data_IF_700312269928
#
_entry.id   IF_700312269928
#
_cell.length_a   1.000
_cell.length_b   1.000
_cell.length_c   1.000
_cell.angle_alpha   90.00
_cell.angle_beta   90.00
_cell.angle_gamma   90.00
#
_symmetry.space_group_name_H-M   'P 1'
#
loop_
_entity.id
_entity.type
_entity.pdbx_description
1 polymer ?
#
# COMPACT_ATOMS: atom_id res chain seq x y z
N UNK A 1 -6.34 5.03 -18.28
CA UNK A 1 -5.30 3.95 -17.69
C UNK A 1 -4.40 4.71 -17.22
N UNK A 2 -4.51 5.13 -15.93
CA UNK A 2 -3.70 6.06 -14.68
C UNK A 2 -3.16 7.08 -14.95
N UNK A 3 -3.56 8.31 -14.29
CA UNK A 3 -2.77 9.35 -14.24
C UNK A 3 -1.63 9.75 -14.38
N UNK A 4 -0.68 10.41 -15.53
CA UNK A 4 0.76 10.46 -14.95
C UNK A 4 0.85 10.77 -14.08
N UNK A 5 0.87 11.52 -12.95
CA UNK A 5 1.07 11.65 -11.80
C UNK A 5 1.51 10.55 -11.25
N UNK A 6 0.53 9.35 -10.80
CA UNK A 6 0.61 8.15 -9.96
C UNK A 6 1.61 7.33 -10.76
N UNK A 7 1.80 7.39 -12.34
CA UNK A 7 3.04 6.95 -12.79
C UNK A 7 4.53 6.76 -12.09
N UNK A 8 4.93 5.43 -11.48
CA UNK A 8 6.34 5.59 -10.99
C UNK A 8 7.54 6.03 -11.94
N UNK A 9 8.41 6.05 -11.64
CA UNK A 9 9.78 6.15 -12.79
C UNK A 9 9.92 4.50 -12.94
N UNK A 10 10.14 3.93 -14.06
CA UNK A 10 10.66 2.83 -14.52
C UNK A 10 11.95 1.88 -13.67
N UNK A 11 11.98 1.32 -12.67
CA UNK A 11 13.10 0.66 -11.55
C UNK A 11 13.98 -0.58 -13.03
N UNK A 12 14.98 -0.44 -13.05
CA UNK A 12 15.64 -0.94 -13.77
C UNK A 12 16.60 -1.91 -12.77
N UNK A 13 16.68 -1.91 -11.77
CA UNK A 13 17.78 -2.92 -10.79
C UNK A 13 16.59 -4.06 -10.35
N UNK A 14 15.32 -3.67 -10.34
CA UNK A 14 13.93 -4.87 -10.16
C UNK A 14 13.88 -5.04 -11.27
N UNK A 15 14.09 -4.82 -13.33
CA UNK A 15 14.03 -5.62 -14.07
C UNK A 15 15.56 -6.22 -14.04
N UNK A 16 16.88 -6.18 -14.02
CA UNK A 16 17.90 -6.81 -13.96
C UNK A 16 17.66 -8.02 -12.73
N UNK A 17 17.16 -7.82 -11.84
CA UNK A 17 16.84 -9.05 -10.43
C UNK A 17 16.37 -10.03 -11.03
N UNK A 18 14.87 -9.35 -11.90
CA UNK A 18 14.01 -10.68 -12.71
C UNK A 18 14.73 -11.41 -13.71
N UNK A 19 15.35 -11.15 -14.42
CA UNK A 19 16.51 -11.48 -15.52
C UNK A 19 17.59 -12.93 -15.11
N UNK A 20 17.72 -12.88 -13.31
CA UNK A 20 18.15 -13.85 -13.30
C UNK A 20 17.69 -14.96 -12.63
N UNK A 21 16.35 -14.75 -12.53
CA UNK A 21 15.06 -15.93 -12.43
C UNK A 21 14.33 -15.50 -11.11
N UNK A 22 13.32 -15.19 -11.22
CA UNK A 22 11.86 -14.51 -10.51
C UNK A 22 11.30 -16.09 -10.40
N UNK A 23 10.79 -17.36 -9.35
CA UNK A 23 10.46 -18.27 -9.39
C UNK A 23 8.79 -17.77 -9.70
N UNK A 24 7.99 -18.70 -10.03
CA UNK A 24 6.15 -18.33 -10.27
C UNK A 24 6.00 -18.03 -8.54
N UNK A 25 5.48 -16.82 -8.21
CA UNK A 25 5.37 -16.41 -6.80
C UNK A 25 3.93 -15.88 -7.16
N UNK A 26 3.28 -15.73 -5.73
CA UNK A 26 1.94 -14.96 -5.69
C UNK A 26 1.98 -13.96 -4.39
N UNK A 27 1.86 -12.64 -4.85
CA UNK A 27 1.62 -12.17 -4.04
C UNK A 27 0.26 -10.99 -3.26
N UNK A 28 0.31 -10.66 -1.94
CA UNK A 28 -0.82 -9.77 -1.45
C UNK A 28 -0.83 -9.03 -0.60
N UNK A 29 -1.55 -8.26 -1.15
CA UNK A 29 -1.18 -6.64 -0.11
C UNK A 29 -2.93 -6.67 0.63
N UNK A 30 -2.39 -6.41 1.81
CA UNK A 30 -3.69 -6.45 3.10
C UNK A 30 -3.39 -4.83 3.52
N UNK A 31 -4.76 -4.30 3.54
CA UNK A 31 -4.47 -2.69 4.66
C UNK A 31 -4.87 -3.28 5.76
N UNK A 32 -3.93 -3.17 6.71
CA UNK A 32 -4.27 -3.37 8.26
C UNK A 32 -5.09 -2.76 9.05
N UNK A 33 -4.57 -1.26 8.40
CA UNK A 33 -5.78 -0.36 9.56
C UNK A 33 -7.23 -0.31 8.94
N UNK A 34 -7.09 -0.95 7.45
CA UNK A 34 -9.20 -1.09 7.04
C UNK A 34 -9.44 -2.55 7.54
N UNK A 35 -8.48 -3.35 7.67
CA UNK A 35 -8.92 -4.57 8.58
C UNK A 35 -9.47 -4.31 9.56
N UNK A 36 -8.17 -3.64 10.63
CA UNK A 36 -9.14 -3.03 12.02
C UNK A 36 -10.23 -2.63 12.32
N UNK A 37 -10.47 -1.34 10.94
CA UNK A 37 -12.13 -0.76 11.01
C UNK A 37 -13.16 -1.73 10.35
N UNK A 38 -12.80 -2.88 9.79
CA UNK A 38 -14.00 -3.71 9.77
C UNK A 38 -14.08 -4.34 10.98
N UNK A 39 -13.56 -4.51 11.27
CA UNK A 39 -13.40 -5.80 12.50
C UNK A 39 -14.39 -5.17 13.78
N UNK A 40 -13.73 -3.42 13.93
CA UNK A 40 -13.84 -2.88 15.16
C UNK A 40 -15.26 -2.17 14.41
N UNK A 41 -16.11 -2.31 13.31
CA UNK A 41 -16.88 -1.41 12.93
C UNK A 41 -16.32 -0.03 12.89
N UNK A 42 -15.39 0.59 12.81
CA UNK A 42 -15.21 2.20 12.85
C UNK A 42 -15.15 2.51 11.63
N UNK A 43 -15.46 3.28 11.41
CA UNK A 43 -16.38 4.38 10.31
C UNK A 43 -15.18 5.09 9.67
N UNK A 44 -14.31 5.53 10.64
CA UNK A 44 -12.63 6.53 9.81
C UNK A 44 -11.79 5.58 10.48
N UNK A 45 -10.05 5.68 9.31
CA UNK A 45 -9.38 5.08 9.79
C UNK A 45 -8.62 6.01 10.60
N UNK A 46 -8.85 7.15 11.48
CA UNK A 46 -8.61 7.74 12.59
C UNK A 46 -9.28 7.16 13.82
N UNK A 47 -10.22 6.45 13.62
CA UNK A 47 -10.27 5.83 15.37
C UNK A 47 -9.46 4.43 15.33
N UNK A 48 -8.86 4.04 14.73
CA UNK A 48 -7.60 2.62 14.41
C UNK A 48 -6.53 2.91 15.03
N UNK A 49 -5.69 4.33 14.55
CA UNK A 49 -4.81 5.01 14.57
C UNK A 49 -4.47 5.70 15.65
N UNK A 50 -3.63 5.16 17.36
CA UNK A 50 -3.32 5.51 18.23
C UNK A 50 -2.83 7.12 17.84
N UNK A 51 -2.49 7.50 16.89
CA UNK A 51 -2.21 9.12 16.59
C UNK A 51 -2.47 9.57 15.30
N UNK A 52 -3.19 9.53 14.96
CA UNK A 52 -3.49 9.85 13.31
C UNK A 52 -2.56 11.47 13.27
N UNK A 53 -2.77 11.69 11.69
CA UNK A 53 -2.44 12.97 10.79
C UNK A 53 -3.25 13.88 11.28
N UNK A 54 -3.71 14.87 11.58
CA UNK A 54 -4.89 15.95 12.08
C UNK A 54 -4.17 17.03 11.69
N UNK A 55 -5.18 18.35 10.70
CA UNK A 55 -4.36 19.46 10.63
C UNK A 55 -4.31 20.42 11.38
N UNK A 56 -3.53 21.29 11.47
CA UNK A 56 -3.28 22.26 12.52
C UNK A 56 -4.33 23.45 12.23
N UNK A 57 -4.46 23.39 13.82
CA UNK A 57 -5.24 24.25 14.01
C UNK A 57 -5.37 25.90 13.36
#
# INVERSE_FOLDING_TARGET
LFPKEEAHPLDWDFVEELSFGMPPTGGVGIGVDRLAMIITNAESIKDVIPYPIVKRA
#
